data_IF_468581157156
#
_entry.id   IF_468581157156
#
_cell.length_a   1.000
_cell.length_b   1.000
_cell.length_c   1.000
_cell.angle_alpha   90.00
_cell.angle_beta   90.00
_cell.angle_gamma   90.00
#
_symmetry.space_group_name_H-M   'P 1'
#
loop_
_entity.id
_entity.type
_entity.pdbx_description
1 polymer ?
#
# COMPACT_ATOMS: atom_id res chain seq x y z
N UNK A 1 31.68 -1.56 -3.49
CA UNK A 1 30.38 -1.00 -3.23
C UNK A 1 29.62 -1.00 -3.62
N UNK A 2 29.38 -0.51 -4.99
CA UNK A 2 27.99 -0.78 -5.52
C UNK A 2 27.59 -2.21 -6.35
N UNK A 3 28.32 -3.07 -5.99
CA UNK A 3 27.97 -4.80 -6.12
C UNK A 3 27.61 -4.84 -5.03
N UNK A 4 27.75 -5.10 -3.94
CA UNK A 4 27.50 -5.11 -2.28
C UNK A 4 26.33 -4.54 -2.22
N UNK A 5 25.87 -3.23 -2.19
CA UNK A 5 24.67 -2.38 -2.22
C UNK A 5 23.91 -3.07 -3.03
N UNK A 6 23.94 -3.62 -4.37
CA UNK A 6 22.74 -4.44 -5.30
C UNK A 6 22.62 -5.78 -4.86
N UNK A 7 23.44 -6.81 -3.79
CA UNK A 7 23.31 -7.77 -3.77
C UNK A 7 22.71 -7.71 -2.11
N UNK A 8 22.72 -6.83 -1.00
CA UNK A 8 22.08 -6.03 -0.30
C UNK A 8 20.68 -5.70 -0.76
N UNK A 9 20.29 -5.10 -1.40
CA UNK A 9 19.11 -4.95 -2.14
C UNK A 9 18.12 -6.20 -2.61
N UNK A 10 18.84 -6.85 -3.25
CA UNK A 10 18.42 -8.32 -3.43
C UNK A 10 17.74 -9.34 -2.30
N UNK A 11 18.76 -8.71 -1.46
CA UNK A 11 18.47 -9.54 -0.19
C UNK A 11 17.37 -9.28 0.37
N UNK A 12 17.03 -7.56 0.34
CA UNK A 12 16.13 -6.42 1.02
C UNK A 12 14.90 -7.31 0.44
N UNK A 13 14.98 -7.31 -1.12
CA UNK A 13 13.55 -7.42 -2.07
C UNK A 13 12.88 -8.99 -1.57
N UNK A 14 14.72 -10.22 -1.40
CA UNK A 14 13.93 -11.82 -1.23
C UNK A 14 13.46 -11.96 -0.08
N UNK A 15 13.94 -10.92 0.88
CA UNK A 15 13.46 -11.15 2.83
C UNK A 15 11.83 -10.82 2.61
N UNK A 16 11.10 -10.01 1.62
CA UNK A 16 9.73 -9.69 1.88
C UNK A 16 9.24 -10.72 2.35
N UNK A 17 7.96 -10.60 3.18
CA UNK A 17 6.69 -11.46 3.89
C UNK A 17 6.21 -11.82 2.61
N UNK A 18 5.92 -12.87 1.94
CA UNK A 18 5.86 -13.76 0.83
C UNK A 18 4.03 -13.76 0.60
N UNK A 19 3.01 -12.79 1.24
CA UNK A 19 1.80 -12.55 1.72
C UNK A 19 1.48 -13.56 0.24
N UNK A 20 1.37 -13.19 -0.70
CA UNK A 20 0.67 -14.36 -1.84
C UNK A 20 1.00 -15.83 -2.22
N UNK A 21 2.42 -16.48 -1.78
CA UNK A 21 2.97 -17.47 -1.22
C UNK A 21 1.55 -17.83 0.20
N UNK A 22 1.66 -16.73 0.91
CA UNK A 22 1.11 -17.57 2.25
C UNK A 22 -0.33 -17.57 2.48
N UNK A 23 -1.28 -16.82 1.37
CA UNK A 23 -2.12 -16.78 0.72
C UNK A 23 -2.80 -18.17 0.38
N UNK A 24 -1.57 -18.69 -0.51
CA UNK A 24 -2.20 -19.55 -1.07
C UNK A 24 -1.16 -21.07 -0.77
N UNK A 25 -0.50 -21.39 0.24
CA UNK A 25 -0.05 -22.39 0.86
C UNK A 25 -1.17 -22.38 1.89
N UNK A 26 -1.96 -21.58 2.59
CA UNK A 26 -2.87 -21.80 3.33
C UNK A 26 -4.37 -22.18 2.62
N UNK A 27 -4.60 -23.62 2.27
CA UNK A 27 -5.51 -24.05 1.39
C UNK A 27 -7.21 -23.98 2.48
N UNK A 28 -7.66 -23.16 3.45
CA UNK A 28 -7.92 -22.81 4.53
C UNK A 28 -8.22 -21.37 4.96
N UNK A 29 -7.89 -20.65 4.25
CA UNK A 29 -8.94 -19.11 4.80
C UNK A 29 -10.05 -19.31 4.24
N UNK A 30 -10.83 -20.80 4.18
CA UNK A 30 -12.50 -21.23 3.74
C UNK A 30 -12.87 -20.19 4.76
N UNK A 31 -12.71 -19.70 6.12
CA UNK A 31 -13.17 -19.78 7.13
C UNK A 31 -13.39 -17.92 6.76
N UNK A 32 -12.65 -17.22 6.42
CA UNK A 32 -12.33 -16.07 5.81
C UNK A 32 -13.13 -15.53 4.64
N UNK A 33 -13.73 -17.01 3.65
CA UNK A 33 -14.79 -16.38 2.82
C UNK A 33 -16.07 -16.32 2.85
N UNK A 34 -16.33 -16.22 3.73
CA UNK A 34 -17.67 -15.89 4.07
C UNK A 34 -16.82 -13.80 4.86
N UNK A 35 -16.02 -13.78 5.42
CA UNK A 35 -15.91 -12.38 5.78
C UNK A 35 -15.39 -11.75 3.81
N UNK A 36 -14.51 -12.17 3.09
CA UNK A 36 -14.27 -11.69 1.81
C UNK A 36 -15.82 -11.39 1.15
N UNK A 37 -16.40 -12.93 1.44
CA UNK A 37 -17.71 -12.47 0.49
C UNK A 37 -19.23 -11.77 1.17
N UNK A 38 -18.88 -11.63 2.73
CA UNK A 38 -19.71 -10.67 2.97
C UNK A 38 -18.92 -8.87 2.68
N UNK A 39 -17.52 -9.05 2.70
CA UNK A 39 -17.13 -7.53 1.93
C UNK A 39 -17.57 -7.21 0.38
N UNK A 40 -17.26 -8.40 -0.15
CA UNK A 40 -17.98 -8.07 -1.78
C UNK A 40 -19.10 -7.83 -2.02
N UNK A 41 -20.26 -9.20 -1.30
CA UNK A 41 -21.22 -8.71 -1.12
C UNK A 41 -21.90 -7.48 -0.81
N UNK A 42 -21.27 -6.78 0.23
CA UNK A 42 -21.49 -5.72 1.01
C UNK A 42 -20.68 -4.18 0.35
N UNK A 43 -19.97 -4.14 -0.66
CA UNK A 43 -19.74 -3.71 -1.49
C UNK A 43 -20.77 -3.28 -2.91
N UNK A 44 -21.02 -4.60 -3.20
CA UNK A 44 -21.78 -4.64 -4.60
C UNK A 44 -23.36 -4.17 -4.29
N UNK A 45 -23.87 -4.69 -3.09
CA UNK A 45 -25.58 -4.43 -2.66
C UNK A 45 -25.79 -2.88 -2.81
N UNK A 46 -25.12 -2.27 -2.35
CA UNK A 46 -25.45 -0.66 -2.37
C UNK A 46 -25.20 -0.36 -3.43
N UNK A 47 -24.51 -0.59 -4.12
CA UNK A 47 -24.15 -0.36 -5.75
C UNK A 47 -25.28 -1.08 -6.90
N UNK A 48 -25.90 -1.42 -6.45
CA UNK A 48 -26.95 -2.78 -7.13
C UNK A 48 -28.37 -2.43 -6.55
N UNK A 49 -28.56 -1.66 -5.39
CA UNK A 49 -29.70 -1.19 -4.82
C UNK A 49 -30.33 0.63 -5.28
N UNK A 50 -31.02 0.15 -5.86
CA UNK A 50 -31.84 1.40 -6.98
C UNK A 50 -32.32 2.26 -5.54
N UNK A 51 -32.66 1.67 -4.74
CA UNK A 51 -33.47 2.09 -3.18
C UNK A 51 -31.99 3.67 -2.68
N UNK A 52 -31.06 3.14 -2.96
CA UNK A 52 -30.02 3.69 -2.63
C UNK A 52 -29.80 4.98 -3.59
N UNK A 53 -29.73 4.99 -4.77
CA UNK A 53 -29.67 6.59 -5.49
C UNK A 53 -30.83 7.41 -5.40
N UNK A 54 -32.09 6.54 -4.91
CA UNK A 54 -33.31 7.84 -5.56
C UNK A 54 -33.33 8.39 -3.86
N UNK A 55 -32.42 8.13 -2.60
CA UNK A 55 -32.16 8.93 -1.77
C UNK A 55 -31.10 10.41 -1.61
N UNK A 56 -31.66 11.24 -1.04
CA UNK A 56 -30.99 12.28 -0.64
C UNK A 56 -29.60 12.23 -0.02
N UNK A 57 -29.36 11.17 0.84
CA UNK A 57 -28.27 10.38 1.56
C UNK A 57 -27.67 9.20 1.08
N UNK A 58 -27.84 8.59 -0.10
CA UNK A 58 -27.42 7.54 -0.65
C UNK A 58 -26.25 7.51 -1.03
N UNK A 59 -25.79 9.03 -1.71
CA UNK A 59 -24.28 8.90 -1.82
C UNK A 59 -23.27 8.79 -0.59
N UNK A 60 -23.93 9.50 0.54
CA UNK A 60 -23.21 9.39 1.86
C UNK A 60 -23.16 8.13 2.60
N UNK A 61 -24.46 7.37 2.40
CA UNK A 61 -24.41 5.85 3.14
C UNK A 61 -23.42 4.77 2.44
N UNK A 62 -23.34 4.93 0.93
CA UNK A 62 -22.26 4.44 0.02
C UNK A 62 -21.04 4.94 0.56
N UNK A 63 -20.59 5.82 0.28
CA UNK A 63 -19.10 6.13 1.00
C UNK A 63 -18.83 5.62 2.23
N UNK A 64 -19.77 5.98 3.21
CA UNK A 64 -19.47 5.17 4.53
C UNK A 64 -19.42 3.31 4.50
N UNK A 65 -20.21 3.18 3.58
CA UNK A 65 -20.43 1.22 3.40
C UNK A 65 -18.89 1.47 2.55
N UNK A 66 -18.57 1.75 1.91
CA UNK A 66 -17.12 2.01 1.05
C UNK A 66 -15.84 2.15 2.20
N UNK A 67 -15.97 3.11 3.02
CA UNK A 67 -14.79 3.42 4.28
C UNK A 67 -14.96 2.28 5.22
N UNK A 68 -16.24 1.70 5.72
CA UNK A 68 -16.23 0.61 6.67
C UNK A 68 -15.63 -0.63 5.89
N UNK A 69 -16.10 -0.73 4.90
CA UNK A 69 -15.85 -2.23 3.96
C UNK A 69 -14.16 -2.43 3.93
N UNK A 70 -13.71 -0.64 3.21
CA UNK A 70 -11.87 -0.48 3.37
C UNK A 70 -11.13 -0.90 4.68
N UNK A 71 -11.72 -0.84 5.61
CA UNK A 71 -11.57 -0.67 7.31
C UNK A 71 -11.37 -2.13 7.60
N UNK A 72 -12.42 -2.55 7.43
CA UNK A 72 -12.68 -4.36 7.43
C UNK A 72 -11.80 -5.02 6.86
N UNK A 73 -11.17 -4.76 5.53
CA UNK A 73 -10.11 -5.09 5.06
C UNK A 73 -9.01 -5.09 5.54
N UNK A 74 -8.76 -3.80 5.85
CA UNK A 74 -7.20 -3.53 6.46
C UNK A 74 -7.21 -4.25 7.82
N UNK A 75 -8.28 -4.59 8.98
CA UNK A 75 -8.37 -5.44 9.85
C UNK A 75 -8.23 -7.11 9.48
N UNK A 76 -8.70 -7.37 8.61
CA UNK A 76 -8.47 -8.92 8.33
C UNK A 76 -7.11 -9.29 8.18
N UNK A 77 -6.36 -8.54 6.87
CA UNK A 77 -5.13 -8.90 6.34
C UNK A 77 -4.56 -8.94 7.62
N UNK A 78 -4.56 -7.33 8.59
CA UNK A 78 -3.77 -7.41 10.05
C UNK A 78 -3.98 -8.55 10.63
N UNK A 79 -5.19 -9.19 11.49
CA UNK A 79 -5.29 -10.20 11.89
C UNK A 79 -4.66 -11.78 10.92
N UNK A 80 -5.04 -11.97 9.75
CA UNK A 80 -4.13 -12.90 8.67
C UNK A 80 -2.56 -12.87 9.25
N UNK A 81 -2.39 -11.51 9.48
CA UNK A 81 -0.75 -11.18 9.66
C UNK A 81 -0.27 -11.73 10.60
N UNK A 82 -1.02 -11.54 11.58
CA UNK A 82 -0.98 -11.57 12.83
C UNK A 82 -0.83 -13.16 13.65
N UNK A 83 -1.76 -13.60 12.85
CA UNK A 83 -1.94 -14.95 12.72
C UNK A 83 -0.48 -16.00 12.20
N UNK A 84 -0.57 -15.59 10.95
CA UNK A 84 0.55 -16.49 10.27
C UNK A 84 2.23 -16.27 10.36
N UNK A 85 2.26 -14.89 10.71
CA UNK A 85 3.61 -14.73 11.46
C UNK A 85 3.54 -14.46 12.53
N UNK A 86 2.93 -15.56 13.39
CA UNK A 86 3.10 -15.33 15.03
C UNK A 86 4.60 -15.03 15.55
N UNK A 87 4.87 -15.61 15.22
CA UNK A 87 6.77 -15.60 15.43
C UNK A 87 7.37 -14.66 15.58
N UNK A 88 7.15 -13.79 14.45
CA UNK A 88 7.29 -12.78 13.93
C UNK A 88 7.13 -11.48 15.00
N UNK A 89 5.65 -11.61 14.95
CA UNK A 89 5.07 -10.80 15.89
C UNK A 89 5.20 -11.04 17.39
N UNK A 90 5.64 -12.04 18.06
CA UNK A 90 5.84 -12.28 19.72
C UNK A 90 7.35 -11.69 19.75
N UNK A 91 8.15 -12.40 18.65
CA UNK A 91 9.65 -12.03 19.03
C UNK A 91 9.83 -10.54 18.86
N UNK A 92 9.08 -9.85 18.40
CA UNK A 92 9.59 -8.15 18.04
C UNK A 92 8.39 -7.41 18.12
N UNK A 93 7.57 -7.27 19.36
CA UNK A 93 6.75 -7.21 19.94
C UNK A 93 5.90 -6.32 18.76
N UNK A 94 5.74 -7.05 17.22
CA UNK A 94 5.16 -6.05 16.75
C UNK A 94 3.38 -5.69 17.05
N UNK A 95 3.30 -6.32 17.58
CA UNK A 95 1.85 -6.19 18.23
C UNK A 95 1.47 -4.74 18.94
N UNK A 96 2.53 -4.21 19.69
CA UNK A 96 2.35 -3.01 20.48
C UNK A 96 2.77 -1.66 19.69
N UNK A 97 2.98 -2.35 18.22
CA UNK A 97 3.51 -1.05 17.97
C UNK A 97 2.21 -0.40 17.07
N UNK A 98 2.22 1.21 16.15
CA UNK A 98 1.05 1.45 15.76
C UNK A 98 0.66 0.41 14.35
N UNK A 99 -0.70 0.39 14.34
CA UNK A 99 -1.15 -0.09 13.24
C UNK A 99 -1.09 -0.29 12.21
N UNK A 100 -0.53 1.03 11.69
CA UNK A 100 0.06 1.62 10.29
C UNK A 100 1.29 0.98 10.16
N UNK A 101 1.68 1.18 11.38
CA UNK A 101 2.98 0.50 11.18
C UNK A 101 3.90 -0.77 11.11
N UNK A 102 2.73 -1.72 11.96
CA UNK A 102 2.68 -2.87 11.76
C UNK A 102 3.46 -3.69 10.30
N UNK A 103 3.14 -3.40 9.85
CA UNK A 103 3.66 -3.62 8.47
C UNK A 103 4.96 -3.38 8.05
N UNK A 104 5.57 -2.38 8.22
CA UNK A 104 6.72 -1.68 8.53
C UNK A 104 7.67 -3.00 9.10
N UNK A 105 7.23 -2.92 10.75
CA UNK A 105 8.00 -3.93 11.60
C UNK A 105 8.01 -5.27 11.24
N UNK A 106 7.01 -5.89 10.53
CA UNK A 106 7.11 -7.28 10.15
C UNK A 106 7.95 -7.42 8.71
N UNK A 107 8.03 -6.60 7.63
CA UNK A 107 9.23 -6.15 6.89
C UNK A 107 10.37 -5.55 7.49
N UNK A 108 11.13 -5.29 8.19
CA UNK A 108 12.34 -5.12 9.62
C UNK A 108 12.29 -7.01 9.88
N UNK A 109 11.73 -6.94 10.62
CA UNK A 109 11.37 -8.24 11.37
C UNK A 109 12.06 -9.44 10.02
N UNK A 110 11.72 -9.96 8.98
CA UNK A 110 12.38 -10.18 8.22
C UNK A 110 13.51 -10.42 7.14
N UNK A 111 13.73 -9.02 6.86
CA UNK A 111 15.09 -8.20 6.60
C UNK A 111 15.85 -8.89 7.79
N UNK A 112 15.83 -8.25 9.24
CA UNK A 112 16.48 -9.09 10.28
C UNK A 112 17.28 -10.30 10.12
N UNK A 113 16.11 -10.88 9.95
CA UNK A 113 16.37 -12.63 10.15
C UNK A 113 17.54 -13.19 9.22
N UNK A 114 16.63 -12.37 7.60
CA UNK A 114 17.87 -12.81 6.65
C UNK A 114 19.25 -12.15 6.68
N UNK A 115 19.33 -11.16 7.30
CA UNK A 115 20.56 -10.24 7.71
C UNK A 115 21.68 -11.28 8.72
N UNK A 116 20.69 -12.01 10.00
CA UNK A 116 21.37 -12.47 10.65
C UNK A 116 21.86 -14.03 9.52
N UNK A 117 21.14 -14.61 8.93
CA UNK A 117 21.19 -15.60 8.52
C UNK A 117 22.83 -15.83 7.02
N UNK A 118 22.84 -14.51 6.90
CA UNK A 118 23.78 -14.14 5.82
C UNK A 118 25.04 -14.14 6.44
N UNK A 119 25.11 -14.03 7.77
CA UNK A 119 26.09 -13.48 8.81
C UNK A 119 26.76 -12.37 8.48
N UNK A 120 26.05 -11.15 8.24
CA UNK A 120 26.62 -10.07 7.51
C UNK A 120 26.97 -8.85 8.73
N UNK A 121 28.23 -8.78 8.58
CA UNK A 121 29.09 -7.98 10.01
C UNK A 121 28.51 -7.00 9.82
N UNK A 122 28.52 -6.34 11.46
CA UNK A 122 27.96 -4.82 11.37
C UNK A 122 28.96 -3.58 11.11
N UNK A 123 30.22 -3.89 10.71
CA UNK A 123 30.46 -2.84 10.08
C UNK A 123 30.33 -2.88 8.56
N UNK A 124 29.90 -3.69 7.91
CA UNK A 124 30.04 -3.91 6.97
C UNK A 124 28.62 -3.31 6.51
N UNK A 125 27.43 -3.37 7.07
CA UNK A 125 25.98 -2.79 7.60
C UNK A 125 26.36 -1.60 7.55
N UNK A 126 26.92 -1.01 8.89
CA UNK A 126 27.17 0.92 8.74
C UNK A 126 27.88 1.17 7.52
N UNK A 127 28.95 0.54 6.52
CA UNK A 127 29.21 0.72 5.90
C UNK A 127 28.27 1.29 4.28
N UNK A 128 27.35 0.14 3.97
CA UNK A 128 25.97 0.55 3.44
C UNK A 128 25.08 1.32 3.77
N UNK A 129 24.77 1.27 5.22
CA UNK A 129 23.68 2.16 5.35
C UNK A 129 24.61 4.10 4.89
N UNK A 130 26.27 4.31 4.76
CA UNK A 130 26.54 5.73 4.78
C UNK A 130 26.47 5.40 2.84
N UNK A 131 27.08 4.88 2.24
CA UNK A 131 26.77 4.55 1.24
C UNK A 131 25.34 4.76 0.67
N UNK A 132 24.33 4.21 0.94
CA UNK A 132 22.66 4.29 0.91
C UNK A 132 22.76 5.66 1.02
N UNK A 133 22.68 6.51 1.78
CA UNK A 133 22.82 7.97 2.02
C UNK A 133 23.30 9.13 0.77
N UNK A 134 24.13 8.52 0.24
CA UNK A 134 25.16 9.14 -0.86
C UNK A 134 24.60 8.43 -2.08
N UNK A 135 24.21 7.56 -2.41
CA UNK A 135 23.55 7.03 -3.10
C UNK A 135 22.75 7.27 -3.78
N UNK A 136 21.61 8.06 -2.77
CA UNK A 136 20.21 8.52 -3.19
C UNK A 136 20.16 9.38 -4.23
N UNK A 137 19.03 9.71 -5.48
CA UNK A 137 18.79 11.20 -5.96
C UNK A 137 18.83 12.04 -5.15
N UNK A 138 19.24 13.28 -5.35
CA UNK A 138 19.17 14.48 -4.75
C UNK A 138 17.45 14.70 -4.62
N UNK A 139 17.26 15.26 -3.94
CA UNK A 139 16.17 14.95 -3.48
C UNK A 139 15.11 15.98 -4.47
N UNK A 140 14.46 15.53 -5.63
CA UNK A 140 13.83 16.94 -6.47
C UNK A 140 12.53 17.48 -5.99
N UNK A 141 12.15 18.23 -5.37
CA UNK A 141 11.27 18.81 -4.57
C UNK A 141 9.97 19.00 -5.92
N UNK A 142 8.58 18.11 -5.39
CA UNK A 142 7.60 18.26 -6.52
C UNK A 142 7.26 19.81 -6.99
N UNK A 143 8.38 20.78 -7.27
CA UNK A 143 8.08 22.32 -7.99
C UNK A 143 6.86 22.14 -8.50
N UNK A 144 5.67 21.94 -8.77
CA UNK A 144 4.78 22.07 -9.38
C UNK A 144 3.96 23.24 -9.86
N UNK A 145 5.08 24.51 -8.94
CA UNK A 145 4.97 25.49 -9.80
C UNK A 145 6.17 26.38 -10.59
N UNK A 146 7.07 24.81 -11.16
CA UNK A 146 7.86 25.27 -11.70
C UNK A 146 6.88 24.82 -13.52
N UNK A 147 6.23 23.94 -13.49
CA UNK A 147 5.29 23.37 -14.36
C UNK A 147 4.26 24.20 -14.40
N UNK A 148 3.84 25.50 -13.89
CA UNK A 148 2.68 26.07 -14.18
C UNK A 148 1.62 26.06 -15.34
N UNK A 149 2.44 25.85 -16.57
CA UNK A 149 1.53 25.57 -17.88
C UNK A 149 1.25 24.43 -18.46
N UNK A 150 1.94 23.19 -17.70
CA UNK A 150 1.17 21.81 -17.16
C UNK A 150 0.21 21.87 -16.36
N UNK A 151 0.40 22.41 -15.41
CA UNK A 151 -1.09 22.50 -14.22
C UNK A 151 -1.80 23.24 -14.93
N UNK A 152 -2.41 24.04 -15.42
CA UNK A 152 -2.90 24.80 -16.49
C UNK A 152 -3.53 23.72 -17.67
N UNK A 153 -2.85 23.15 -18.36
CA UNK A 153 -2.98 22.30 -19.36
C UNK A 153 -4.12 21.07 -18.56
N UNK A 154 -3.37 20.75 -17.80
CA UNK A 154 -4.18 19.53 -17.02
C UNK A 154 -5.58 19.87 -16.56
N UNK A 155 -5.67 21.13 -15.93
CA UNK A 155 -6.55 21.63 -15.33
C UNK A 155 -7.70 21.73 -16.59
N UNK A 156 -7.48 22.55 -17.20
CA UNK A 156 -7.89 22.67 -18.53
C UNK A 156 -8.73 21.28 -19.81
N UNK A 157 -7.80 20.78 -19.51
CA UNK A 157 -8.51 19.54 -20.17
C UNK A 157 -9.23 18.19 -19.40
N UNK A 158 -9.43 18.56 -17.90
CA UNK A 158 -10.04 17.98 -16.92
C UNK A 158 -11.42 18.60 -17.36
N UNK A 159 -11.80 19.95 -17.18
CA UNK A 159 -12.59 20.77 -17.58
C UNK A 159 -13.59 20.41 -18.90
N UNK A 160 -13.06 20.15 -19.76
CA UNK A 160 -13.06 19.73 -20.84
C UNK A 160 -13.72 18.36 -21.23
N UNK A 161 -12.84 17.62 -20.47
CA UNK A 161 -13.33 15.83 -20.20
C UNK A 161 -14.22 15.87 -19.52
N UNK A 162 -15.16 16.70 -18.45
CA UNK A 162 -16.09 16.94 -17.49
C UNK A 162 -16.79 17.22 -18.53
N UNK A 163 -16.94 18.28 -19.65
CA UNK A 163 -17.91 18.71 -20.58
C UNK A 163 -18.16 17.29 -21.57
N UNK A 164 -17.15 16.99 -21.62
CA UNK A 164 -17.56 15.87 -22.93
C UNK A 164 -18.23 14.60 -22.10
N UNK A 165 -17.86 14.24 -20.84
CA UNK A 165 -18.21 13.38 -19.68
C UNK A 165 -20.00 13.58 -19.91
N UNK A 166 -20.41 14.97 -19.45
CA UNK A 166 -21.91 15.26 -19.68
C UNK A 166 -22.44 15.05 -20.57
N UNK A 167 -21.93 15.46 -21.93
CA UNK A 167 -22.62 15.16 -22.91
C UNK A 167 -22.65 13.24 -23.64
N UNK A 168 -21.99 12.64 -23.00
CA UNK A 168 -22.19 10.64 -23.24
C UNK A 168 -23.78 10.33 -22.62
N UNK A 169 -24.41 9.46 -23.40
CA UNK A 169 -25.20 8.65 -23.12
C UNK A 169 -25.50 7.93 -21.16
N UNK A 170 -24.09 7.67 -21.06
CA UNK A 170 -23.94 7.62 -19.59
C UNK A 170 -24.18 8.33 -18.21
N UNK A 171 -24.19 9.65 -19.19
CA UNK A 171 -24.53 10.95 -17.72
C UNK A 171 -25.99 11.48 -17.99
N UNK A 172 -26.10 11.11 -19.42
CA UNK A 172 -28.00 11.53 -19.87
C UNK A 172 -29.50 10.81 -19.11
N UNK A 173 -28.94 9.75 -19.23
CA UNK A 173 -29.83 8.77 -18.32
C UNK A 173 -29.87 9.03 -16.96
N UNK A 174 -30.91 7.66 -16.37
CA UNK A 174 -31.04 7.80 -14.60
C UNK A 174 -29.73 6.99 -14.30
N UNK A 175 -28.66 6.73 -15.13
CA UNK A 175 -27.58 6.05 -15.25
C UNK A 175 -26.45 7.17 -14.77
N UNK A 176 -26.57 7.97 -14.47
CA UNK A 176 -25.08 9.06 -14.29
C UNK A 176 -24.60 8.87 -12.64
N UNK A 177 -25.24 8.14 -11.91
CA UNK A 177 -24.93 6.87 -10.60
C UNK A 177 -23.45 6.27 -11.15
N UNK A 178 -23.92 4.96 -12.13
CA UNK A 178 -23.36 4.58 -12.53
C UNK A 178 -22.19 5.21 -13.11
N UNK A 179 -22.44 5.78 -13.90
CA UNK A 179 -20.77 6.62 -14.28
C UNK A 179 -20.14 7.17 -13.19
N UNK A 180 -20.88 7.78 -11.88
CA UNK A 180 -20.34 8.19 -10.81
C UNK A 180 -19.09 7.19 -10.13
N UNK A 181 -19.74 6.07 -9.98
CA UNK A 181 -19.52 4.77 -9.69
C UNK A 181 -18.54 4.33 -10.40
N UNK A 182 -17.86 4.37 -11.65
CA UNK A 182 -17.24 4.08 -12.36
C UNK A 182 -16.10 5.27 -12.25
N UNK A 183 -16.10 6.13 -12.21
CA UNK A 183 -15.06 7.46 -11.86
C UNK A 183 -14.70 7.23 -10.62
N UNK A 184 -15.59 7.33 -10.00
CA UNK A 184 -14.93 6.50 -7.77
C UNK A 184 -14.27 5.13 -8.09
N UNK A 185 -14.38 4.72 -8.96
CA UNK A 185 -13.34 2.64 -8.71
C UNK A 185 -12.09 3.19 -9.56
N UNK A 186 -12.07 3.97 -10.41
CA UNK A 186 -11.20 4.49 -11.56
C UNK A 186 -10.19 5.36 -10.64
N UNK A 187 -10.78 6.42 -9.80
CA UNK A 187 -9.94 6.90 -9.01
C UNK A 187 -9.11 6.18 -8.04
N UNK A 188 -10.04 5.27 -7.54
CA UNK A 188 -9.35 4.32 -6.46
C UNK A 188 -8.29 3.54 -6.99
N UNK A 189 -8.31 3.10 -8.11
CA UNK A 189 -7.37 2.49 -8.94
C UNK A 189 -6.37 3.26 -9.23
N UNK A 190 -6.51 4.53 -9.50
CA UNK A 190 -5.12 5.11 -9.80
C UNK A 190 -4.84 5.41 -8.38
N UNK A 191 -5.14 6.05 -7.49
CA UNK A 191 -4.93 6.30 -5.91
C UNK A 191 -4.04 4.96 -5.40
N UNK A 192 -4.80 3.34 -6.07
CA UNK A 192 -3.35 2.40 -5.57
C UNK A 192 -2.41 2.23 -6.64
N UNK A 193 -2.18 3.04 -7.98
CA UNK A 193 -1.25 2.91 -8.67
C UNK A 193 -0.50 3.56 -7.74
N UNK A 194 -0.69 4.91 -7.95
CA UNK A 194 -0.08 5.95 -6.77
C UNK A 194 0.69 5.34 -5.70
N UNK A 195 0.35 4.19 -4.85
CA UNK A 195 0.60 4.13 -3.59
C UNK A 195 1.30 3.22 -4.44
N UNK A 196 1.33 2.49 -5.32
CA UNK A 196 2.86 1.55 -5.62
C UNK A 196 3.68 2.44 -6.14
N UNK A 197 3.39 3.64 -7.05
CA UNK A 197 4.47 3.85 -7.41
C UNK A 197 5.37 4.79 -6.54
N UNK A 198 4.70 5.20 -5.69
CA UNK A 198 5.52 5.77 -4.43
C UNK A 198 6.09 4.72 -3.46
N UNK A 199 5.18 3.83 -3.26
CA UNK A 199 6.37 2.75 -2.65
C UNK A 199 7.40 2.12 -3.54
N UNK A 200 7.63 2.34 -4.37
CA UNK A 200 9.08 1.65 -5.61
C UNK A 200 9.64 3.00 -5.38
N UNK A 201 9.30 4.36 -5.36
CA UNK A 201 10.00 5.34 -5.44
C UNK A 201 10.73 5.88 -3.93
N UNK A 202 10.21 4.76 -2.70
CA UNK A 202 10.71 4.71 -1.53
C UNK A 202 11.50 3.93 -0.82
N UNK A 203 11.70 2.70 -2.06
CA UNK A 203 12.48 1.77 -1.93
C UNK A 203 13.64 1.71 -1.01
N UNK A 204 14.41 2.96 -1.47
CA UNK A 204 15.99 2.84 -1.15
C UNK A 204 16.21 3.55 0.56
N UNK A 205 14.92 4.46 0.40
CA UNK A 205 15.11 4.55 1.86
C UNK A 205 15.08 4.29 2.74
N UNK A 206 13.76 3.32 2.63
CA UNK A 206 13.22 2.11 3.43
C UNK A 206 14.55 0.88 3.62
N UNK A 207 15.37 0.90 2.71
CA UNK A 207 16.13 0.28 2.95
C UNK A 207 17.58 0.90 3.87
N UNK A 208 17.48 1.78 3.77
CA UNK A 208 18.67 2.40 4.56
C UNK A 208 18.37 2.86 6.00
N UNK A 209 16.83 2.69 6.16
CA UNK A 209 16.37 2.84 7.46
C UNK A 209 16.40 1.77 8.33
N UNK A 210 16.43 0.56 7.41
CA UNK A 210 16.07 -1.10 8.00
C UNK A 210 17.55 -1.09 8.55
N UNK A 211 18.75 -0.83 7.40
CA UNK A 211 20.17 -1.19 7.70
C UNK A 211 20.33 -0.35 8.91
N UNK A 212 19.61 0.96 8.96
CA UNK A 212 20.27 1.89 10.82
C UNK A 212 19.46 0.80 12.03
N UNK A 213 18.69 0.06 11.56
CA UNK A 213 18.04 -0.39 12.44
C UNK A 213 19.12 -1.56 12.92
N UNK A 214 18.90 -2.18 11.89
CA UNK A 214 19.91 -3.32 12.25
C UNK A 214 21.45 -3.37 12.75
N UNK A 215 21.39 -2.16 12.33
CA UNK A 215 23.11 -1.81 13.12
C UNK A 215 23.21 -1.43 14.16
N UNK A 216 21.57 -1.15 15.07
CA UNK A 216 21.44 -1.18 16.30
C UNK A 216 20.84 -2.26 16.64
N UNK A 217 20.23 -3.16 16.83
CA UNK A 217 19.81 -4.30 17.04
C UNK A 217 21.24 -5.15 16.89
N UNK A 218 21.92 -5.28 16.19
CA UNK A 218 23.22 -6.35 15.94
C UNK A 218 24.36 -6.06 16.65
N UNK A 219 24.47 -4.68 17.08
CA UNK A 219 25.87 -4.12 17.98
C UNK A 219 25.73 -5.32 19.07
N UNK A 220 27.01 -5.55 19.47
CA UNK A 220 27.29 -6.55 20.87
C UNK A 220 27.02 -5.53 21.57
N UNK A 221 26.10 -5.03 22.77
CA UNK A 221 26.53 -4.70 24.19
C UNK A 221 27.53 -5.23 25.59
#
# INVERSE_FOLDING_TARGET
MFKQWSEMLQLYKSSRPKYWRAICSNPFALHLLPAWAAVLLGGLIPLAADSVYGHPWGAFALMACTGLYTWALFLAREYFAGQHFFDHYQRHAIADQPFLQRDSYLHYAHFLDALKRTGTDVDQIARMVEFGKISGHPYKPLNLMQNTLFVWLMTFLAALAVEKTKLTRLWQFQNGDLAMVLALLALLLFVMLLMMVSEYRQHKGRLVRYLEWACHDLKPG
#
